data_IF_594727880669
#
_entry.id   IF_594727880669
#
_cell.length_a   1.000
_cell.length_b   1.000
_cell.length_c   1.000
_cell.angle_alpha   90.00
_cell.angle_beta   90.00
_cell.angle_gamma   90.00
#
_symmetry.space_group_name_H-M   'P 1'
#
loop_
_entity.id
_entity.type
_entity.pdbx_description
1 polymer ?
#
# COMPACT_ATOMS: atom_id res chain seq x y z
N UNK A 1 -59.74 -63.76 21.87
CA UNK A 1 -58.96 -63.09 20.60
C UNK A 1 -58.37 -61.58 21.34
N UNK A 2 -56.99 -61.76 21.96
CA UNK A 2 -56.42 -60.23 22.05
C UNK A 2 -55.87 -59.78 20.67
N UNK A 3 -56.27 -58.16 21.20
CA UNK A 3 -55.08 -57.29 20.17
C UNK A 3 -55.68 -56.11 20.68
N UNK A 4 -55.09 -55.35 21.87
CA UNK A 4 -54.71 -54.07 22.29
C UNK A 4 -54.36 -53.08 21.25
N UNK A 5 -55.06 -52.21 20.66
CA UNK A 5 -54.70 -51.01 20.47
C UNK A 5 -54.15 -49.93 21.52
N UNK A 6 -52.75 -49.88 20.86
CA UNK A 6 -52.12 -49.22 21.56
C UNK A 6 -51.22 -48.34 21.00
N UNK A 7 -51.70 -47.10 21.15
CA UNK A 7 -50.80 -45.91 20.86
C UNK A 7 -49.34 -45.92 20.96
N UNK A 8 -48.34 -45.82 19.72
CA UNK A 8 -46.99 -45.38 20.50
C UNK A 8 -46.54 -44.10 19.20
N UNK A 9 -47.63 -43.13 20.01
CA UNK A 9 -46.77 -41.58 19.61
C UNK A 9 -46.11 -41.70 20.68
N UNK A 10 -45.09 -40.33 20.03
CA UNK A 10 -44.26 -39.82 21.71
C UNK A 10 -42.70 -40.97 22.36
N UNK A 11 -41.80 -40.82 21.28
CA UNK A 11 -40.56 -41.27 22.16
C UNK A 11 -39.80 -41.14 21.66
N UNK A 12 -39.46 -39.34 20.40
CA UNK A 12 -38.26 -39.26 19.76
C UNK A 12 -37.56 -38.05 20.11
N UNK A 13 -38.27 -37.37 20.62
CA UNK A 13 -38.28 -35.79 20.82
C UNK A 13 -37.00 -35.26 21.39
N UNK A 14 -36.22 -35.80 22.83
CA UNK A 14 -35.38 -35.14 23.95
C UNK A 14 -33.92 -35.34 23.17
N UNK A 15 -33.57 -36.67 22.12
CA UNK A 15 -32.10 -36.59 21.85
C UNK A 15 -31.99 -35.54 20.65
N UNK A 16 -33.28 -35.22 19.58
CA UNK A 16 -33.11 -33.90 18.60
C UNK A 16 -32.63 -32.99 19.17
N UNK A 17 -33.10 -32.57 20.49
CA UNK A 17 -33.02 -31.36 20.47
C UNK A 17 -31.45 -30.85 21.64
N UNK A 18 -31.41 -31.90 22.25
CA UNK A 18 -29.66 -32.39 23.12
C UNK A 18 -28.54 -31.96 21.37
N UNK A 19 -28.40 -32.47 20.73
CA UNK A 19 -28.01 -32.58 19.52
C UNK A 19 -28.08 -31.17 18.95
N UNK A 20 -28.73 -30.60 18.28
CA UNK A 20 -29.35 -29.32 17.95
C UNK A 20 -28.48 -27.95 18.79
N UNK A 21 -28.23 -28.37 20.11
CA UNK A 21 -28.12 -27.18 21.21
C UNK A 21 -26.10 -27.25 21.41
N UNK A 22 -25.95 -28.55 20.97
CA UNK A 22 -24.48 -28.76 21.23
C UNK A 22 -24.40 -28.21 20.10
N UNK A 23 -25.07 -28.26 18.83
CA UNK A 23 -23.85 -28.13 17.54
C UNK A 23 -24.64 -26.35 17.51
N UNK A 24 -24.89 -25.86 17.38
CA UNK A 24 -25.34 -23.94 18.06
C UNK A 24 -24.24 -23.69 18.91
N UNK A 25 -24.02 -24.33 19.59
CA UNK A 25 -23.08 -23.76 21.15
C UNK A 25 -21.60 -24.05 20.16
N UNK A 26 -21.41 -25.06 19.78
CA UNK A 26 -20.14 -24.81 18.65
C UNK A 26 -20.23 -24.13 17.62
N UNK A 27 -21.45 -24.10 16.63
CA UNK A 27 -21.07 -22.88 15.78
C UNK A 27 -21.01 -21.50 16.70
N UNK A 28 -21.63 -21.25 17.57
CA UNK A 28 -21.41 -19.87 18.22
C UNK A 28 -20.08 -19.27 18.50
N UNK A 29 -19.44 -20.89 19.03
CA UNK A 29 -17.89 -20.69 19.75
C UNK A 29 -16.66 -20.64 18.67
N UNK A 30 -17.05 -21.43 17.33
CA UNK A 30 -16.62 -21.21 15.84
C UNK A 30 -16.30 -19.76 15.76
N UNK A 31 -17.65 -19.28 15.82
CA UNK A 31 -17.74 -17.67 14.98
C UNK A 31 -17.47 -16.89 15.70
N UNK A 32 -17.30 -17.21 17.13
CA UNK A 32 -16.54 -15.80 18.17
C UNK A 32 -15.08 -16.12 17.94
N UNK A 33 -14.39 -17.58 17.99
CA UNK A 33 -12.59 -17.74 17.78
C UNK A 33 -12.91 -16.98 16.18
N UNK A 34 -12.98 -17.63 15.18
CA UNK A 34 -13.37 -16.47 13.91
C UNK A 34 -13.19 -14.73 14.06
N UNK A 35 -13.86 -14.34 14.70
CA UNK A 35 -14.01 -12.82 15.04
C UNK A 35 -13.20 -12.38 15.54
N UNK A 36 -12.63 -13.63 16.42
CA UNK A 36 -11.29 -12.98 17.10
C UNK A 36 -9.99 -13.01 16.51
N UNK A 37 -9.82 -14.21 15.36
CA UNK A 37 -8.75 -14.22 15.04
C UNK A 37 -8.91 -12.83 13.41
N UNK A 38 -10.09 -12.68 12.77
CA UNK A 38 -9.89 -11.57 12.03
C UNK A 38 -9.94 -10.02 12.65
N UNK A 39 -10.41 -10.05 14.20
CA UNK A 39 -10.10 -8.47 14.89
C UNK A 39 -8.37 -8.72 15.12
N UNK A 40 -8.27 -9.78 15.59
CA UNK A 40 -6.52 -9.70 15.72
C UNK A 40 -5.78 -9.76 14.56
N UNK A 41 -6.21 -10.02 13.15
CA UNK A 41 -5.12 -10.00 12.17
C UNK A 41 -5.32 -8.53 11.56
N UNK A 42 -6.86 -8.21 11.73
CA UNK A 42 -6.76 -6.35 10.99
C UNK A 42 -6.18 -6.00 12.31
N UNK A 43 -6.38 -5.99 13.10
CA UNK A 43 -5.16 -4.54 14.43
C UNK A 43 -3.91 -4.90 14.45
N UNK A 44 -3.45 -6.25 13.47
CA UNK A 44 -2.26 -6.54 13.95
C UNK A 44 -0.72 -5.65 13.23
N UNK A 45 -1.24 -5.28 11.96
CA UNK A 45 -0.43 -4.09 11.23
C UNK A 45 -0.21 -2.80 11.77
N UNK A 46 -1.60 -2.48 12.33
CA UNK A 46 -1.49 -1.14 13.00
C UNK A 46 -0.77 -0.93 14.35
N UNK A 47 -0.92 -2.14 15.00
CA UNK A 47 -0.08 -2.49 16.07
C UNK A 47 1.52 -2.25 15.95
N UNK A 48 2.01 -3.03 14.47
CA UNK A 48 2.75 -3.46 14.16
C UNK A 48 3.68 -2.27 13.88
N UNK A 49 2.91 -1.15 13.14
CA UNK A 49 3.31 -0.20 12.70
C UNK A 49 3.75 0.75 14.04
N UNK A 50 2.61 1.33 14.63
CA UNK A 50 2.67 1.77 15.80
C UNK A 50 4.09 1.42 16.38
N UNK A 51 4.53 0.18 17.09
CA UNK A 51 5.57 -0.08 17.70
C UNK A 51 6.82 -0.31 16.57
N UNK A 52 6.86 0.03 15.41
CA UNK A 52 7.86 0.57 14.73
C UNK A 52 8.22 1.90 14.41
N UNK A 53 7.45 2.37 14.74
CA UNK A 53 7.34 4.03 14.90
C UNK A 53 7.70 4.76 16.36
N UNK A 54 7.44 4.17 17.28
CA UNK A 54 7.75 3.86 18.68
C UNK A 54 9.28 3.25 19.02
N UNK A 55 9.27 2.58 18.78
CA UNK A 55 10.90 2.24 18.70
C UNK A 55 11.53 2.72 17.71
N UNK A 56 11.64 3.52 16.83
CA UNK A 56 12.23 4.38 15.92
C UNK A 56 12.64 5.64 16.32
N UNK A 57 11.65 6.11 17.20
CA UNK A 57 11.77 7.39 17.93
C UNK A 57 12.52 7.43 19.03
N UNK A 58 12.56 5.81 19.97
CA UNK A 58 13.03 6.04 21.26
C UNK A 58 14.50 5.41 20.47
N UNK A 59 15.10 4.68 19.88
CA UNK A 59 16.35 4.46 19.00
C UNK A 59 17.09 5.50 18.56
N UNK A 60 16.88 6.07 18.00
CA UNK A 60 17.24 6.72 16.71
C UNK A 60 16.95 6.57 15.32
N UNK A 61 16.46 5.13 14.86
CA UNK A 61 16.57 4.88 13.97
C UNK A 61 15.44 5.00 13.03
N UNK A 62 15.88 5.02 11.61
CA UNK A 62 14.93 5.85 10.57
C UNK A 62 13.35 5.49 10.84
N UNK A 63 12.49 6.65 10.38
CA UNK A 63 11.53 6.35 10.31
C UNK A 63 10.81 5.91 8.56
N UNK A 64 9.86 4.76 8.62
CA UNK A 64 9.76 4.14 7.41
C UNK A 64 8.89 4.70 7.00
N UNK A 65 8.72 5.01 5.67
CA UNK A 65 7.84 5.83 4.84
C UNK A 65 8.03 7.77 4.99
N UNK A 66 9.08 7.70 5.35
CA UNK A 66 8.95 9.59 5.82
C UNK A 66 9.89 10.35 4.65
N UNK A 67 10.76 9.02 3.96
CA UNK A 67 10.99 9.22 2.55
C UNK A 67 10.24 8.72 1.59
N UNK A 68 10.10 8.90 -0.02
CA UNK A 68 9.96 8.24 -1.04
C UNK A 68 10.39 8.55 -2.16
N UNK A 69 10.34 7.48 -2.98
CA UNK A 69 11.24 7.38 -4.36
C UNK A 69 9.80 7.64 -5.46
N UNK A 70 9.92 8.43 -6.25
CA UNK A 70 9.26 8.33 -7.04
C UNK A 70 9.58 8.01 -8.75
N UNK A 71 9.14 7.05 -9.67
CA UNK A 71 8.87 6.86 -11.00
C UNK A 71 8.43 7.46 -11.82
N UNK A 72 8.70 8.42 -12.63
CA UNK A 72 8.50 9.52 -14.12
C UNK A 72 8.77 9.06 -15.21
N UNK A 73 8.16 8.62 -16.14
CA UNK A 73 8.77 8.59 -17.48
C UNK A 73 8.18 9.59 -17.74
N UNK A 74 9.15 10.13 -18.85
CA UNK A 74 9.27 11.44 -20.23
C UNK A 74 9.61 10.61 -21.67
N UNK A 75 9.28 11.66 -22.11
CA UNK A 75 9.25 11.17 -23.54
C UNK A 75 10.59 11.35 -24.49
N UNK A 76 11.73 12.23 -23.90
CA UNK A 76 12.75 12.43 -24.41
C UNK A 76 13.85 12.96 -22.93
N UNK A 77 15.09 12.68 -23.24
CA UNK A 77 16.14 13.16 -22.00
C UNK A 77 16.15 14.92 -21.74
N UNK A 78 15.73 15.67 -22.59
CA UNK A 78 15.31 17.42 -22.67
C UNK A 78 14.36 17.49 -21.66
N UNK A 79 13.24 16.75 -21.58
CA UNK A 79 11.93 16.67 -20.62
C UNK A 79 12.09 16.45 -19.27
N UNK A 80 12.84 15.17 -19.42
CA UNK A 80 13.34 14.61 -18.48
C UNK A 80 14.26 15.78 -17.13
N UNK A 81 15.22 16.82 -18.16
CA UNK A 81 16.23 17.36 -17.41
C UNK A 81 15.17 18.48 -16.98
N UNK A 82 14.28 19.01 -17.81
CA UNK A 82 13.52 20.62 -17.43
C UNK A 82 12.34 20.16 -16.96
N UNK A 83 11.86 19.00 -16.47
CA UNK A 83 10.82 18.74 -15.31
C UNK A 83 11.75 18.22 -13.86
N UNK A 84 13.05 17.96 -14.32
CA UNK A 84 14.51 17.34 -13.08
C UNK A 84 14.37 19.04 -12.27
N UNK A 85 15.23 19.71 -13.31
CA UNK A 85 15.37 21.09 -13.30
C UNK A 85 14.56 22.25 -12.23
N UNK A 86 13.34 21.84 -12.89
CA UNK A 86 12.07 22.42 -11.95
C UNK A 86 11.69 22.03 -10.80
N UNK A 87 11.60 21.17 -10.62
CA UNK A 87 10.97 20.35 -9.47
C UNK A 87 12.22 20.44 -7.97
N UNK A 88 13.91 20.38 -8.70
CA UNK A 88 14.71 20.82 -7.37
C UNK A 88 14.80 22.12 -7.28
N UNK A 89 14.91 22.83 -8.48
CA UNK A 89 14.78 24.45 -7.87
C UNK A 89 13.31 24.73 -6.77
N UNK A 90 12.38 24.11 -7.00
CA UNK A 90 11.58 24.31 -6.31
C UNK A 90 11.38 23.69 -4.73
N UNK A 91 12.52 23.07 -4.82
CA UNK A 91 12.76 22.40 -3.70
C UNK A 91 12.00 21.18 -3.17
N UNK A 92 11.10 20.69 -4.65
CA UNK A 92 10.05 19.61 -3.91
C UNK A 92 11.05 18.17 -4.44
N UNK A 93 12.26 18.22 -4.40
CA UNK A 93 12.81 16.86 -5.01
C UNK A 93 14.49 16.83 -4.30
N UNK A 94 15.18 16.19 -3.62
CA UNK A 94 16.78 16.30 -3.11
C UNK A 94 17.64 15.85 -4.46
N UNK A 95 17.03 14.62 -4.75
CA UNK A 95 17.79 13.81 -6.01
C UNK A 95 17.47 13.91 -6.97
N UNK A 96 17.74 12.97 -7.96
CA UNK A 96 16.63 12.84 -9.61
C UNK A 96 18.24 11.81 -10.12
N UNK A 97 17.78 10.72 -10.31
CA UNK A 97 18.96 10.04 -11.21
C UNK A 97 17.63 9.66 -12.20
N UNK A 98 18.46 10.46 -13.63
CA UNK A 98 18.00 10.06 -15.07
C UNK A 98 18.57 8.72 -15.65
N UNK A 99 17.39 8.19 -15.98
CA UNK A 99 18.07 6.72 -16.61
C UNK A 99 17.82 6.98 -18.24
N UNK A 100 19.58 6.44 -19.05
CA UNK A 100 19.10 7.11 -20.95
C UNK A 100 18.30 5.57 -21.09
N UNK A 101 17.90 5.87 -22.08
CA UNK A 101 17.05 5.08 -23.18
C UNK A 101 16.37 4.05 -22.62
N UNK A 102 15.17 4.26 -22.12
CA UNK A 102 14.11 2.86 -21.74
C UNK A 102 13.34 2.73 -22.43
N UNK A 103 13.16 1.08 -23.20
CA UNK A 103 12.13 0.58 -23.94
C UNK A 103 10.77 0.73 -23.10
N UNK A 104 9.67 1.27 -23.79
CA UNK A 104 8.29 0.68 -22.94
C UNK A 104 7.36 0.11 -23.96
N UNK A 105 6.74 -0.87 -23.25
CA UNK A 105 5.03 -1.21 -24.10
C UNK A 105 4.40 -1.37 -23.10
N UNK A 106 2.86 -0.63 -24.53
CA UNK A 106 1.86 -0.82 -23.53
C UNK A 106 0.66 -0.75 -24.55
N UNK A 107 -0.62 -0.75 -23.84
CA UNK A 107 -1.68 -0.82 -24.38
C UNK A 107 -2.41 0.52 -25.10
N UNK A 108 -2.46 0.92 -26.24
CA UNK A 108 -2.86 2.02 -26.82
C UNK A 108 -4.46 1.51 -27.69
N UNK A 109 -5.07 1.79 -27.54
CA UNK A 109 -6.72 1.79 -28.69
C UNK A 109 -6.45 0.63 -29.21
N UNK A 110 -6.11 -0.84 -28.22
CA UNK A 110 -6.37 -1.87 -28.46
C UNK A 110 -5.16 -2.34 -29.17
N UNK A 111 -4.19 -1.78 -29.65
CA UNK A 111 -2.83 -2.46 -30.02
C UNK A 111 -1.88 -2.27 -28.67
N UNK A 112 -0.84 -2.89 -29.15
CA UNK A 112 0.36 -2.90 -28.22
C UNK A 112 1.14 -1.83 -28.87
N UNK A 113 1.69 -0.48 -28.38
CA UNK A 113 2.88 0.48 -29.05
C UNK A 113 3.97 0.31 -28.40
N UNK A 114 5.13 0.36 -29.20
CA UNK A 114 6.70 0.63 -28.43
C UNK A 114 6.40 1.89 -28.14
N UNK A 115 7.53 2.45 -27.51
CA UNK A 115 8.15 3.66 -27.34
C UNK A 115 9.70 3.82 -26.73
N UNK A 116 10.37 3.96 -26.92
CA UNK A 116 11.73 5.03 -26.19
C UNK A 116 11.54 6.00 -25.26
N UNK A 117 11.78 6.03 -24.39
CA UNK A 117 11.30 6.68 -22.81
C UNK A 117 12.41 6.75 -22.19
N UNK A 118 12.93 8.03 -21.19
CA UNK A 118 13.31 8.31 -20.25
C UNK A 118 12.69 8.21 -18.68
N UNK A 119 13.75 7.13 -17.90
CA UNK A 119 12.84 7.02 -16.52
C UNK A 119 13.82 7.70 -15.47
N UNK A 120 12.93 8.39 -14.67
CA UNK A 120 13.08 8.87 -13.79
C UNK A 120 12.85 8.88 -12.29
N UNK A 121 14.56 8.39 -11.26
CA UNK A 121 14.08 8.09 -10.39
C UNK A 121 14.23 9.19 -9.17
N UNK A 122 13.48 9.51 -8.49
CA UNK A 122 13.33 11.07 -8.25
C UNK A 122 12.96 11.08 -6.53
N UNK A 123 14.40 11.15 -5.50
CA UNK A 123 14.02 10.90 -4.07
C UNK A 123 13.77 12.19 -3.76
N UNK A 124 12.77 12.22 -2.15
CA UNK A 124 12.07 13.43 -2.36
C UNK A 124 11.48 12.50 -0.52
N UNK A 125 10.85 13.81 0.60
CA UNK A 125 10.12 13.84 1.36
C UNK A 125 8.62 13.12 0.82
N UNK A 126 7.81 11.80 2.04
CA UNK A 126 6.55 11.49 1.40
C UNK A 126 5.70 12.51 1.40
N UNK A 127 6.32 13.86 2.10
CA UNK A 127 4.98 14.44 2.68
C UNK A 127 4.82 15.78 1.12
N UNK A 128 5.74 15.63 0.38
CA UNK A 128 5.97 16.41 -0.69
C UNK A 128 5.75 15.52 -2.02
N UNK A 129 5.35 14.56 -2.25
CA UNK A 129 4.92 13.71 -3.37
C UNK A 129 4.18 14.13 -3.90
N UNK A 130 2.86 14.44 -3.23
CA UNK A 130 1.18 14.80 -4.39
C UNK A 130 1.82 16.17 -4.56
N UNK A 131 2.13 17.69 -4.34
CA UNK A 131 2.98 18.72 -4.80
C UNK A 131 3.76 18.09 -5.85
N UNK A 132 4.70 16.99 -6.05
CA UNK A 132 5.53 16.84 -7.14
C UNK A 132 4.28 16.06 -8.18
N UNK A 133 3.90 15.18 -7.50
CA UNK A 133 3.06 14.54 -8.85
C UNK A 133 2.04 16.03 -9.67
N UNK A 134 1.45 16.86 -8.76
CA UNK A 134 0.57 17.75 -9.28
C UNK A 134 1.29 18.70 -9.97
N UNK A 135 2.59 19.11 -10.06
CA UNK A 135 3.07 19.95 -10.28
C UNK A 135 4.07 19.24 -11.67
N UNK A 136 4.05 17.54 -11.62
CA UNK A 136 4.71 17.31 -12.94
C UNK A 136 3.82 17.36 -13.55
N UNK A 137 2.53 16.75 -13.65
CA UNK A 137 1.21 17.12 -14.48
C UNK A 137 0.76 18.21 -15.22
N UNK A 138 1.62 19.38 -14.46
CA UNK A 138 0.86 20.63 -15.58
C UNK A 138 1.48 20.63 -16.30
N UNK A 139 3.18 20.31 -16.10
CA UNK A 139 4.47 20.62 -17.40
C UNK A 139 4.65 19.41 -18.24
N UNK A 140 3.94 18.21 -18.26
CA UNK A 140 4.70 17.19 -18.92
C UNK A 140 3.58 17.12 -19.98
N UNK A 141 4.28 16.82 -20.94
CA UNK A 141 3.91 17.00 -22.82
C UNK A 141 2.81 15.81 -22.68
N UNK A 142 2.26 14.70 -22.16
CA UNK A 142 1.89 13.70 -22.07
C UNK A 142 0.66 13.79 -21.30
N UNK A 143 -0.70 13.88 -21.61
CA UNK A 143 -1.78 14.56 -21.09
C UNK A 143 -2.12 13.64 -19.77
N UNK A 144 -1.66 12.55 -20.13
CA UNK A 144 -1.50 11.26 -18.56
C UNK A 144 -0.03 10.83 -18.22
N UNK A 145 0.27 11.70 -17.36
CA UNK A 145 1.94 11.24 -17.23
C UNK A 145 2.34 9.88 -16.46
N UNK A 146 2.85 8.65 -16.33
CA UNK A 146 3.49 8.25 -15.21
C UNK A 146 4.37 8.79 -14.35
N UNK A 147 3.12 8.96 -12.80
CA UNK A 147 4.38 9.42 -11.98
C UNK A 147 3.69 8.23 -10.43
N UNK A 148 4.47 7.55 -10.27
CA UNK A 148 4.31 6.95 -8.96
C UNK A 148 5.29 6.72 -8.04
N UNK A 149 4.33 6.09 -6.62
CA UNK A 149 5.75 6.36 -5.87
C UNK A 149 5.58 5.16 -4.81
N UNK A 150 6.44 4.97 -4.51
CA UNK A 150 7.30 3.95 -3.62
C UNK A 150 7.93 4.65 -2.18
N UNK A 151 7.47 3.93 -0.89
CA UNK A 151 7.75 4.99 0.49
C UNK A 151 9.32 3.83 0.67
N UNK A 152 10.32 4.64 1.11
CA UNK A 152 11.47 4.20 1.26
C UNK A 152 11.35 3.27 3.32
N UNK A 153 11.45 2.38 3.22
CA UNK A 153 11.67 1.53 4.06
C UNK A 153 12.92 1.85 5.17
N UNK A 154 13.92 1.72 4.33
CA UNK A 154 15.01 1.78 5.22
C UNK A 154 15.98 2.13 4.46
N UNK A 155 17.10 3.19 4.77
CA UNK A 155 18.36 3.10 4.40
C UNK A 155 19.43 4.35 5.50
N UNK A 156 20.78 4.68 4.79
CA UNK A 156 21.45 5.51 5.20
C UNK A 156 20.96 6.79 6.05
N UNK A 157 21.24 6.63 7.10
CA UNK A 157 20.89 8.17 8.07
C UNK A 157 21.31 9.00 7.55
N UNK A 158 22.61 9.28 7.55
CA UNK A 158 23.04 10.73 7.01
C UNK A 158 22.66 11.42 5.51
N UNK A 159 22.40 10.13 4.62
CA UNK A 159 21.76 10.18 3.98
C UNK A 159 20.55 11.36 3.29
N UNK A 160 19.34 10.33 4.29
CA UNK A 160 18.14 10.47 4.66
C UNK A 160 17.95 12.01 5.28
N UNK A 161 18.73 12.12 6.35
CA UNK A 161 19.16 13.30 6.92
C UNK A 161 19.31 14.89 5.30
N UNK A 162 20.08 14.23 4.75
CA UNK A 162 20.49 15.23 3.72
C UNK A 162 19.47 15.66 3.15
N UNK A 163 18.92 14.55 2.82
CA UNK A 163 17.10 14.52 2.19
C UNK A 163 16.12 15.32 2.48
N UNK A 164 15.99 15.86 4.17
CA UNK A 164 15.56 16.07 4.75
C UNK A 164 15.99 17.79 4.74
N UNK A 165 17.10 18.02 4.65
CA UNK A 165 17.66 19.17 4.74
C UNK A 165 17.17 19.89 2.88
N UNK A 166 17.70 19.15 2.41
CA UNK A 166 17.71 19.63 0.87
C UNK A 166 15.93 20.10 -0.03
N UNK A 167 15.02 19.30 1.30
CA UNK A 167 13.93 19.26 1.00
C UNK A 167 12.97 19.77 2.32
N UNK A 168 12.88 20.72 2.61
CA UNK A 168 12.29 21.06 3.84
C UNK A 168 10.88 21.12 4.12
N UNK A 169 9.82 20.87 5.16
CA UNK A 169 8.85 21.18 5.24
C UNK A 169 8.44 22.87 5.01
N UNK A 170 6.88 22.98 4.30
CA UNK A 170 6.30 24.03 4.31
C UNK A 170 6.32 25.00 5.67
#
# INVERSE_FOLDING_TARGET
MTFVAGSKMDFLSPRYHKQSLVQTLCRFGLFVICMGMVLTMSMYPMLRFLGGKLHSSFTGSYLPGHHSVLLVNCPNEQTAKDIGRAIMERRMAACINILPRTSTMYYWKGEIQDATEILMLVKTRTSKTQRLIDYVKSVHPYEIPEVISFPVEDGSLPYLKWVDEAVPDD
#
